data_IF_133612926976
#
_entry.id   IF_133612926976
#
_cell.length_a   1.000
_cell.length_b   1.000
_cell.length_c   1.000
_cell.angle_alpha   90.00
_cell.angle_beta   90.00
_cell.angle_gamma   90.00
#
_symmetry.space_group_name_H-M   'P 1'
#
loop_
_entity.id
_entity.type
_entity.pdbx_description
1 polymer ?
#
# COMPACT_ATOMS: atom_id res chain seq x y z
N UNK A 1 10.55 7.39 -4.08
CA UNK A 1 10.90 7.12 -3.05
C UNK A 1 12.06 8.06 -2.71
N UNK A 2 11.98 8.66 -1.61
CA UNK A 2 13.50 9.97 -1.82
C UNK A 2 14.36 9.01 -0.62
N UNK A 3 15.58 8.06 -1.30
CA UNK A 3 16.46 7.66 -0.47
C UNK A 3 17.36 8.62 -0.03
N UNK A 4 16.95 8.79 1.42
CA UNK A 4 17.74 10.05 2.15
C UNK A 4 19.58 9.95 2.22
N UNK A 5 20.19 8.81 1.28
CA UNK A 5 21.13 8.71 1.57
C UNK A 5 22.32 9.30 0.35
N UNK A 6 22.01 10.89 -0.20
CA UNK A 6 23.05 11.06 -0.93
C UNK A 6 24.60 10.87 -0.50
N UNK A 7 25.54 10.50 -1.07
CA UNK A 7 26.69 9.88 -1.19
C UNK A 7 26.85 8.58 -0.49
N UNK A 8 25.44 7.82 -0.20
CA UNK A 8 25.92 6.34 0.12
C UNK A 8 25.45 5.63 -0.68
N UNK A 9 24.84 5.87 -2.00
CA UNK A 9 24.00 5.03 -3.15
C UNK A 9 24.83 3.36 -3.23
N UNK A 10 25.87 3.97 -3.13
CA UNK A 10 27.45 2.45 -3.51
C UNK A 10 26.81 1.68 -2.10
N UNK A 11 26.07 1.74 -1.38
CA UNK A 11 25.88 0.75 -0.11
C UNK A 11 24.49 -0.04 -0.19
N UNK A 12 23.76 1.00 -1.08
CA UNK A 12 22.19 0.29 -1.82
C UNK A 12 22.41 -0.88 -2.33
N UNK A 13 21.94 -2.30 -1.29
CA UNK A 13 22.12 -3.67 -2.34
C UNK A 13 20.82 -4.12 -3.28
N UNK A 14 20.11 -2.99 -3.28
CA UNK A 14 18.41 -3.20 -4.05
C UNK A 14 17.06 -2.52 -3.17
N UNK A 15 16.25 -2.91 -3.71
CA UNK A 15 14.98 -2.40 -3.10
C UNK A 15 14.02 -3.59 -2.98
N UNK A 16 13.40 -3.68 -1.73
CA UNK A 16 12.20 -4.75 -1.09
C UNK A 16 10.80 -3.91 -0.98
N UNK A 17 10.21 -4.65 -1.83
CA UNK A 17 8.85 -4.32 -1.19
C UNK A 17 7.61 -5.84 -0.43
N UNK A 18 7.77 -5.19 0.65
CA UNK A 18 6.57 -6.28 1.39
C UNK A 18 5.56 -6.10 1.80
N UNK A 19 4.75 -7.17 1.65
CA UNK A 19 3.18 -7.57 1.59
C UNK A 19 2.67 -8.10 2.54
N UNK A 20 1.79 -7.29 3.40
CA UNK A 20 1.04 -8.02 4.92
C UNK A 20 -0.32 -8.28 4.05
N UNK A 21 -0.36 -10.04 4.43
CA UNK A 21 -1.27 -10.58 3.55
C UNK A 21 -2.17 -10.98 4.91
N UNK A 22 -2.47 -10.79 6.01
CA UNK A 22 -3.35 -10.77 7.59
C UNK A 22 -5.08 -10.44 6.81
N UNK A 23 -5.06 -9.71 5.65
CA UNK A 23 -5.86 -9.27 4.94
C UNK A 23 -6.89 -9.59 3.52
N UNK A 24 -5.85 -10.18 3.43
CA UNK A 24 -5.95 -10.75 2.00
C UNK A 24 -6.73 -12.57 2.04
N UNK A 25 -8.21 -12.39 1.31
CA UNK A 25 -8.71 -14.26 1.80
C UNK A 25 -8.36 -14.20 0.24
N UNK A 26 -7.96 -13.76 -0.81
CA UNK A 26 -8.49 -14.81 -2.15
C UNK A 26 -6.99 -14.08 -3.44
N UNK A 27 -6.79 -14.63 -4.44
CA UNK A 27 -5.84 -14.24 -5.27
C UNK A 27 -6.16 -13.23 -5.81
N UNK A 28 -7.58 -12.85 -6.06
CA UNK A 28 -7.60 -11.17 -6.85
C UNK A 28 -7.67 -10.52 -6.38
N UNK A 29 -8.13 -10.52 -4.76
CA UNK A 29 -7.65 -9.38 -3.95
C UNK A 29 -6.02 -8.83 -3.68
N UNK A 30 -5.52 -10.12 -3.52
CA UNK A 30 -3.59 -10.01 -3.72
C UNK A 30 -2.99 -9.45 -5.10
N UNK A 31 -3.74 -10.05 -5.87
CA UNK A 31 -3.55 -9.18 -7.99
C UNK A 31 -3.60 -7.68 -7.38
N UNK A 32 -4.96 -7.50 -6.98
CA UNK A 32 -5.17 -5.92 -6.79
C UNK A 32 -4.04 -5.24 -5.88
N UNK A 33 -4.04 -6.01 -4.54
CA UNK A 33 -2.80 -5.34 -3.89
C UNK A 33 -1.87 -4.84 -4.68
N UNK A 34 -1.19 -5.99 -5.40
CA UNK A 34 -0.34 -6.25 -5.38
C UNK A 34 0.75 -5.34 -6.99
N UNK A 35 -0.64 -5.61 -7.56
CA UNK A 35 -0.30 -4.97 -9.06
C UNK A 35 -1.29 -3.66 -9.51
N UNK A 36 -0.97 -2.16 -10.24
CA UNK A 36 0.33 -2.17 -10.54
C UNK A 36 1.18 -2.00 -9.57
N UNK A 37 1.33 -1.71 -7.91
CA UNK A 37 2.39 -1.24 -7.10
C UNK A 37 3.43 -2.02 -7.07
N UNK A 38 3.57 -2.52 -7.88
CA UNK A 38 4.62 -4.13 -7.61
C UNK A 38 6.01 -3.48 -8.92
N UNK A 39 4.85 -3.05 -10.38
CA UNK A 39 5.71 -2.84 -10.98
C UNK A 39 6.24 -1.41 -11.55
N UNK A 40 5.69 -0.28 -10.51
CA UNK A 40 6.06 0.60 -10.08
C UNK A 40 6.77 0.83 -9.14
N UNK A 41 6.95 -0.04 -8.39
CA UNK A 41 8.55 -0.30 -7.63
C UNK A 41 9.72 -0.66 -8.63
N UNK A 42 9.62 -1.89 -9.03
CA UNK A 42 10.76 -2.09 -9.96
C UNK A 42 10.99 -1.16 -10.60
N UNK A 43 10.04 -0.45 -11.32
CA UNK A 43 10.49 1.03 -12.66
C UNK A 43 11.34 1.75 -11.47
N UNK A 44 11.10 2.15 -10.71
CA UNK A 44 11.34 2.68 -9.37
C UNK A 44 13.03 1.78 -9.22
N UNK A 45 13.14 0.96 -8.79
CA UNK A 45 14.85 -0.15 -8.82
C UNK A 45 15.65 -0.15 -9.81
N UNK A 46 14.80 -0.40 -11.16
CA UNK A 46 15.73 -0.63 -12.62
C UNK A 46 15.88 0.59 -13.46
N UNK A 47 14.94 1.73 -13.42
CA UNK A 47 15.21 3.13 -14.13
C UNK A 47 16.15 3.98 -13.84
N UNK A 48 17.25 4.24 -14.53
CA UNK A 48 18.12 5.47 -14.68
C UNK A 48 17.07 6.64 -13.38
N UNK A 49 17.90 6.98 -12.26
CA UNK A 49 17.40 8.14 -12.13
C UNK A 49 16.90 9.31 -12.90
N UNK A 50 18.32 9.47 -14.45
CA UNK A 50 18.02 10.22 -14.95
C UNK A 50 17.22 10.30 -16.11
N UNK A 51 16.20 9.03 -16.13
CA UNK A 51 15.57 8.95 -16.84
C UNK A 51 14.01 8.48 -17.05
N UNK A 52 14.13 8.71 -15.28
CA UNK A 52 12.95 8.36 -14.32
C UNK A 52 11.66 9.29 -15.15
N UNK A 53 10.21 9.04 -15.62
CA UNK A 53 9.66 10.13 -16.31
C UNK A 53 8.00 9.20 -16.17
N UNK A 54 7.24 9.56 -15.25
CA UNK A 54 6.22 9.40 -14.83
C UNK A 54 4.83 9.15 -15.88
N UNK A 55 4.84 10.04 -16.34
CA UNK A 55 4.18 9.89 -18.15
C UNK A 55 4.24 8.75 -18.89
N UNK A 56 5.68 8.79 -19.08
CA UNK A 56 6.19 7.53 -19.89
C UNK A 56 5.48 6.45 -19.42
N UNK A 57 6.00 6.28 -17.75
CA UNK A 57 5.74 5.12 -16.87
C UNK A 57 4.38 4.53 -17.23
N UNK A 58 3.36 5.55 -16.66
CA UNK A 58 2.14 5.24 -16.63
C UNK A 58 1.14 5.03 -18.51
N UNK A 59 2.11 5.27 -19.42
CA UNK A 59 1.43 5.37 -20.66
C UNK A 59 2.28 3.72 -20.74
N UNK A 60 3.77 3.26 -20.43
CA UNK A 60 4.14 1.89 -20.44
C UNK A 60 2.84 0.85 -20.08
N UNK A 61 2.61 0.96 -18.58
CA UNK A 61 1.82 0.25 -17.75
C UNK A 61 0.64 0.06 -18.39
N UNK A 62 -0.18 0.25 -18.99
CA UNK A 62 -1.46 -0.50 -19.87
C UNK A 62 -0.63 -1.91 -20.82
N UNK A 63 0.57 -1.36 -21.67
CA UNK A 63 0.80 -2.67 -21.77
C UNK A 63 1.60 -3.89 -21.51
N UNK A 64 2.19 -3.01 -19.84
CA UNK A 64 2.46 -4.25 -18.81
C UNK A 64 1.07 -4.61 -18.43
N UNK A 65 0.50 -4.04 -17.53
CA UNK A 65 -0.46 -5.17 -17.08
C UNK A 65 -1.13 -5.66 -18.14
N UNK A 66 -1.33 -5.70 -19.57
CA UNK A 66 -2.13 -6.35 -20.33
C UNK A 66 -0.98 -8.08 -20.30
N UNK A 67 0.46 -8.02 -20.42
CA UNK A 67 1.69 -8.65 -20.68
C UNK A 67 1.18 -9.75 -19.55
N UNK A 68 1.14 -9.15 -18.10
CA UNK A 68 0.84 -9.65 -17.09
C UNK A 68 -0.64 -10.22 -16.90
N UNK A 69 -1.43 -10.46 -17.53
CA UNK A 69 -2.20 -10.52 -17.25
C UNK A 69 -2.84 -11.77 -18.80
N UNK A 70 -1.64 -11.83 -19.75
CA UNK A 70 -1.71 -12.77 -20.66
C UNK A 70 -0.87 -13.76 -20.02
N UNK A 71 0.50 -13.79 -19.58
CA UNK A 71 0.97 -14.61 -19.01
C UNK A 71 0.90 -15.11 -17.90
N UNK A 72 -0.11 -14.94 -16.87
CA UNK A 72 -0.66 -15.51 -15.27
C UNK A 72 -1.77 -15.58 -15.45
N UNK A 73 -2.76 -14.74 -16.45
CA UNK A 73 -4.30 -14.54 -16.19
C UNK A 73 -4.30 -13.90 -14.67
N UNK A 74 -2.91 -12.85 -13.91
CA UNK A 74 -3.48 -12.11 -12.93
C UNK A 74 -4.04 -10.96 -13.33
N UNK A 75 -5.13 -10.71 -13.10
CA UNK A 75 -5.52 -8.74 -13.07
C UNK A 75 -5.42 -7.81 -12.13
N UNK A 76 -4.48 -7.00 -13.21
CA UNK A 76 -4.08 -5.73 -11.95
C UNK A 76 -4.92 -4.57 -11.76
N UNK A 77 -4.91 -3.79 -10.75
CA UNK A 77 -5.87 -3.07 -10.50
C UNK A 77 -6.13 -1.66 -11.65
N UNK A 78 -7.27 -1.25 -11.79
CA UNK A 78 -6.90 0.03 -12.16
C UNK A 78 -6.37 0.97 -11.42
N UNK A 79 -5.17 1.79 -12.34
CA UNK A 79 -4.84 3.06 -11.23
C UNK A 79 -5.82 3.83 -11.16
N UNK A 80 -6.99 4.46 -11.49
CA UNK A 80 -7.97 4.67 -10.94
C UNK A 80 -8.29 4.66 -9.18
N UNK A 81 -8.11 3.08 -9.47
CA UNK A 81 -8.75 2.41 -7.74
C UNK A 81 -7.47 2.11 -6.99
N UNK A 82 -6.36 2.71 -7.54
CA UNK A 82 -5.23 2.47 -7.17
C UNK A 82 -4.70 3.11 -5.69
N UNK A 83 -5.14 4.73 -5.46
CA UNK A 83 -5.20 5.52 -4.15
C UNK A 83 -6.59 6.07 -4.52
N UNK A 84 -7.60 5.23 -3.83
CA UNK A 84 -8.37 6.36 -3.60
C UNK A 84 -8.64 6.76 -1.61
N UNK A 85 -8.99 8.58 -2.27
CA UNK A 85 -9.10 8.58 -1.05
C UNK A 85 -10.61 8.77 -0.37
N UNK A 86 -11.67 8.73 -1.01
CA UNK A 86 -12.99 8.65 -0.53
C UNK A 86 -13.40 7.15 0.23
N UNK A 87 -13.56 6.86 1.76
CA UNK A 87 -14.11 5.99 2.42
C UNK A 87 -14.39 5.09 1.34
N UNK A 88 -15.86 5.63 1.14
CA UNK A 88 -16.84 4.84 0.83
C UNK A 88 -16.72 3.96 -0.55
N UNK A 89 -15.57 4.77 -1.27
CA UNK A 89 -15.66 4.04 -2.56
C UNK A 89 -14.77 3.07 -2.45
N UNK A 90 -13.62 3.12 -1.15
CA UNK A 90 -12.51 1.87 -0.83
C UNK A 90 -13.54 1.37 -0.28
N UNK A 91 -14.50 1.44 0.30
CA UNK A 91 -15.64 0.51 1.24
C UNK A 91 -15.79 -0.26 -0.51
N UNK A 92 -16.59 0.53 -0.98
CA UNK A 92 -17.08 -0.51 -2.21
C UNK A 92 -16.11 -1.32 -3.27
N UNK A 93 -15.13 -0.71 -3.34
CA UNK A 93 -14.01 -1.95 -4.35
C UNK A 93 -13.70 -2.79 -2.73
N UNK A 94 -13.71 -2.59 -1.56
CA UNK A 94 -13.31 -3.76 -0.76
C UNK A 94 -14.49 -4.63 -0.73
N UNK A 95 -15.31 -4.88 -1.04
CA UNK A 95 -16.80 -5.42 -0.93
C UNK A 95 -16.50 -6.10 -2.54
N UNK A 96 -16.40 -5.86 -3.79
CA UNK A 96 -16.15 -6.17 -4.57
C UNK A 96 -15.36 -7.51 -4.18
N UNK A 97 -14.30 -7.68 -3.20
CA UNK A 97 -13.39 -8.82 -3.57
C UNK A 97 -13.97 -9.88 -2.42
N UNK A 98 -15.02 -8.92 -1.96
CA UNK A 98 -15.92 -10.48 -1.18
C UNK A 98 -15.18 -10.65 0.52
N UNK A 99 -14.11 -9.06 0.41
CA UNK A 99 -13.67 -8.90 1.74
C UNK A 99 -15.18 -8.67 3.15
N UNK A 100 -15.02 -9.22 3.90
CA UNK A 100 -16.46 -8.91 4.97
C UNK A 100 -15.71 -8.00 5.29
N UNK A 101 -15.89 -6.01 4.89
CA UNK A 101 -15.32 -5.16 5.56
C UNK A 101 -16.20 -4.74 7.06
N UNK A 102 -16.40 -5.89 7.43
CA UNK A 102 -17.00 -6.07 9.36
C UNK A 102 -16.65 -7.08 9.75
N UNK A 103 -15.23 -7.31 9.77
CA UNK A 103 -14.69 -7.69 11.42
C UNK A 103 -15.15 -6.42 12.06
N UNK A 104 -16.44 -6.35 12.88
CA UNK A 104 -16.43 -6.10 14.00
C UNK A 104 -15.71 -6.06 15.17
N UNK A 105 -15.38 -7.10 15.74
CA UNK A 105 -14.63 -7.27 16.23
C UNK A 105 -13.38 -6.72 16.38
N UNK A 106 -12.93 -6.92 15.09
CA UNK A 106 -11.31 -5.84 14.88
C UNK A 106 -11.86 -4.52 14.93
N UNK A 107 -12.53 -4.29 14.24
CA UNK A 107 -12.95 -2.70 14.67
C UNK A 107 -13.17 -2.41 16.03
N UNK A 108 -13.86 -3.14 16.42
CA UNK A 108 -14.41 -2.73 18.54
C UNK A 108 -12.54 -2.92 19.32
N UNK A 109 -11.74 -3.65 18.76
CA UNK A 109 -10.43 -4.48 19.33
C UNK A 109 -9.48 -3.03 19.40
N UNK A 110 -9.40 -2.79 17.96
CA UNK A 110 -8.70 -1.41 17.65
C UNK A 110 -9.29 0.39 18.31
N UNK A 111 -10.51 -0.06 18.49
CA UNK A 111 -11.41 1.37 19.04
C UNK A 111 -11.05 1.05 20.34
N UNK A 112 -11.08 0.14 21.07
CA UNK A 112 -10.93 -0.27 22.57
C UNK A 112 -9.10 0.10 22.98
N UNK A 113 -8.36 -0.11 21.98
CA UNK A 113 -6.69 0.45 21.69
C UNK A 113 -6.96 1.29 21.99
N UNK A 114 -7.34 1.99 21.36
CA UNK A 114 -7.24 3.82 20.62
C UNK A 114 -7.87 4.42 22.37
N UNK A 115 -8.49 4.20 23.05
CA UNK A 115 -9.05 4.42 24.03
C UNK A 115 -8.71 4.42 24.91
N UNK A 116 -7.56 3.36 24.87
CA UNK A 116 -6.60 3.34 26.08
C UNK A 116 -5.52 3.97 25.71
N UNK A 117 -4.94 3.98 24.89
CA UNK A 117 -3.69 4.88 24.38
C UNK A 117 -4.24 6.13 24.66
N UNK A 118 -5.07 6.84 24.40
CA UNK A 118 -6.00 7.98 24.43
C UNK A 118 -5.59 8.37 26.11
N UNK A 119 -6.05 7.40 27.02
CA UNK A 119 -6.08 7.36 28.70
C UNK A 119 -5.06 7.34 29.72
N UNK A 120 -4.32 6.54 28.60
CA UNK A 120 -2.31 6.66 29.36
C UNK A 120 -2.08 7.60 29.00
N UNK A 121 -2.06 8.44 27.40
CA UNK A 121 -1.65 9.57 27.07
C UNK A 121 -2.32 10.84 28.51
N UNK A 122 -2.88 10.66 28.37
CA UNK A 122 -3.69 11.55 29.43
C UNK A 122 -3.05 11.67 30.73
N UNK A 123 -2.83 10.24 31.47
CA UNK A 123 -2.65 10.16 32.64
C UNK A 123 -0.65 11.08 32.56
N UNK A 124 0.01 10.38 31.45
CA UNK A 124 1.07 11.16 31.48
C UNK A 124 1.67 12.71 31.72
N UNK A 125 1.18 12.93 30.94
CA UNK A 125 0.30 14.56 30.44
C UNK A 125 -0.08 15.34 31.77
N UNK A 126 -0.96 14.85 32.95
CA UNK A 126 -1.15 14.99 34.46
C UNK A 126 0.60 14.73 35.23
N UNK A 127 1.19 13.91 34.90
CA UNK A 127 2.43 13.91 36.01
C UNK A 127 3.57 14.30 35.67
N UNK A 128 3.33 14.96 34.05
CA UNK A 128 4.71 15.85 33.65
C UNK A 128 3.87 17.45 34.29
N UNK A 129 2.76 17.75 34.09
CA UNK A 129 2.30 18.49 34.81
C UNK A 129 2.38 19.11 35.94
N UNK A 130 2.38 18.02 37.06
CA UNK A 130 2.14 18.50 38.55
C UNK A 130 3.77 18.09 39.21
N UNK A 131 4.78 18.46 37.94
CA UNK A 131 6.21 18.03 38.37
C UNK A 131 6.69 20.40 38.18
#
# INVERSE_FOLDING_TARGET
>A
MLFRSEGYEQNVLGVESTLWTEWIDNTDLLAFRVFPRLTAVAESAWCDKSKKDYLAFENSLKNVNKLIENTTGIKAAPLKDCNVKNPLKRAAIMMKFGMNLIDFEMIARSNRAAKEMKKMRSVRKKENNGK
#
